data_IF_645023273149
#
_entry.id   IF_645023273149
#
_cell.length_a   1.000
_cell.length_b   1.000
_cell.length_c   1.000
_cell.angle_alpha   90.00
_cell.angle_beta   90.00
_cell.angle_gamma   90.00
#
_symmetry.space_group_name_H-M   'P 1'
#
loop_
_entity.id
_entity.type
_entity.pdbx_description
1 polymer ?
#
# COMPACT_ATOMS: atom_id res chain seq x y z
N UNK A 1 7.26 20.72 7.43
CA UNK A 1 7.58 19.64 6.76
C UNK A 1 6.41 18.95 6.35
N UNK A 2 5.42 18.61 5.13
CA UNK A 2 4.58 17.68 4.98
C UNK A 2 4.86 16.52 4.80
N UNK A 3 3.64 15.50 5.40
CA UNK A 3 3.39 14.48 5.46
C UNK A 3 2.63 13.72 4.96
N UNK A 4 2.77 12.46 4.33
CA UNK A 4 1.65 11.83 3.31
C UNK A 4 1.78 10.20 4.22
N UNK A 5 0.69 9.94 4.38
CA UNK A 5 0.12 8.56 5.41
C UNK A 5 -0.59 8.19 4.27
N UNK A 6 -0.42 6.53 4.12
CA UNK A 6 -1.55 6.02 3.81
C UNK A 6 -1.74 4.65 4.84
N UNK A 7 -3.27 4.08 5.04
CA UNK A 7 -3.44 2.89 5.22
C UNK A 7 -4.83 2.00 4.62
N UNK A 8 -3.96 0.59 4.63
CA UNK A 8 -4.86 -0.47 3.57
C UNK A 8 -6.30 -1.38 4.30
N UNK A 9 -6.98 -1.38 4.28
CA UNK A 9 -8.05 -2.27 4.77
C UNK A 9 -9.23 -3.26 4.28
N UNK A 10 -10.17 -3.88 4.64
CA UNK A 10 -10.05 -4.26 5.98
C UNK A 10 -9.42 -5.75 6.61
N UNK A 11 -8.20 -5.18 6.55
CA UNK A 11 -7.55 -6.50 6.99
C UNK A 11 -8.10 -7.75 7.67
N UNK A 12 -8.86 -7.35 9.21
CA UNK A 12 -8.86 -8.16 9.98
C UNK A 12 -10.23 -8.75 9.67
N UNK A 13 -11.09 -8.34 9.25
CA UNK A 13 -12.31 -8.79 8.19
C UNK A 13 -11.88 -9.79 7.28
N UNK A 14 -10.86 -9.16 6.19
CA UNK A 14 -10.82 -10.24 5.17
C UNK A 14 -9.68 -11.64 6.49
N UNK A 15 -9.56 -11.17 6.57
CA UNK A 15 -8.27 -12.52 7.80
C UNK A 15 -9.14 -13.41 8.06
N UNK A 16 -10.65 -12.76 8.75
CA UNK A 16 -11.21 -13.60 9.99
C UNK A 16 -12.10 -14.69 9.04
N UNK A 17 -12.39 -13.99 7.42
CA UNK A 17 -12.92 -14.87 6.68
C UNK A 17 -12.12 -16.29 6.31
N UNK A 18 -11.10 -16.36 6.50
CA UNK A 18 -10.24 -17.37 6.13
C UNK A 18 -10.61 -18.67 6.81
N UNK A 19 -10.55 -19.89 6.37
CA UNK A 19 -11.37 -20.45 6.50
C UNK A 19 -9.83 -21.99 6.96
N UNK A 20 -9.16 -21.65 5.82
CA UNK A 20 -7.49 -22.94 5.55
C UNK A 20 -6.60 -21.87 5.72
N UNK A 21 -5.56 -22.39 6.58
CA UNK A 21 -4.60 -21.70 5.88
C UNK A 21 -3.54 -20.81 4.95
N UNK A 22 -4.02 -21.92 3.65
CA UNK A 22 -3.83 -21.43 2.43
C UNK A 22 -4.62 -20.04 2.40
N UNK A 23 -5.95 -19.79 2.91
CA UNK A 23 -6.84 -18.45 2.50
C UNK A 23 -6.09 -17.35 3.28
N UNK A 24 -5.67 -17.51 4.99
CA UNK A 24 -4.89 -16.66 5.54
C UNK A 24 -3.56 -16.15 5.00
N UNK A 25 -2.63 -17.36 4.34
CA UNK A 25 -1.89 -16.46 3.45
C UNK A 25 -2.10 -15.78 2.00
N UNK A 26 -2.98 -16.11 1.40
CA UNK A 26 -3.51 -15.41 0.22
C UNK A 26 -4.32 -13.82 0.60
N UNK A 27 -4.86 -14.43 1.83
CA UNK A 27 -5.72 -13.17 2.15
C UNK A 27 -4.51 -12.30 3.04
N UNK A 28 -3.34 -12.43 3.61
CA UNK A 28 -2.34 -11.39 4.35
C UNK A 28 -1.46 -11.11 3.10
N UNK A 29 -0.67 -11.86 1.80
CA UNK A 29 -0.01 -11.75 1.07
C UNK A 29 -0.66 -10.70 0.01
N UNK A 30 -2.43 -10.85 -0.42
CA UNK A 30 -2.86 -9.62 -1.16
C UNK A 30 -2.55 -7.79 -0.92
N UNK A 31 -2.61 -7.92 0.46
CA UNK A 31 -2.54 -6.69 1.09
C UNK A 31 -0.88 -6.13 0.90
N UNK A 32 -0.11 -7.14 1.53
CA UNK A 32 1.37 -6.64 1.49
C UNK A 32 1.63 -6.74 -0.26
N UNK A 33 0.91 -7.05 -0.89
CA UNK A 33 1.27 -7.17 -2.63
C UNK A 33 1.20 -5.73 -2.89
N UNK A 34 -0.30 -5.03 -2.50
CA UNK A 34 -0.83 -3.82 -2.65
C UNK A 34 0.09 -2.80 -2.09
N UNK A 35 0.73 -2.95 -1.69
CA UNK A 35 1.20 -1.88 0.05
C UNK A 35 2.93 -1.86 -1.53
N UNK A 36 3.29 -2.81 -1.26
CA UNK A 36 4.78 -3.21 -1.84
C UNK A 36 4.58 -2.07 -3.66
N UNK A 37 3.37 -2.40 -4.31
CA UNK A 37 3.11 -1.84 -5.51
C UNK A 37 2.99 -0.39 -5.31
N UNK A 38 2.00 0.27 -4.44
CA UNK A 38 2.12 1.47 -4.05
C UNK A 38 3.83 1.76 -3.84
N UNK A 39 4.40 1.63 -3.16
CA UNK A 39 5.76 1.74 -2.41
C UNK A 39 7.01 1.52 -3.48
N UNK A 40 6.26 0.67 -3.94
CA UNK A 40 7.70 0.99 -5.90
C UNK A 40 7.45 1.65 -6.14
N UNK A 41 6.65 2.92 -6.54
CA UNK A 41 6.47 4.00 -7.41
C UNK A 41 7.06 5.33 -6.86
N UNK A 42 7.33 4.62 -5.63
CA UNK A 42 7.84 6.21 -4.51
C UNK A 42 8.99 5.73 -4.01
N UNK A 43 9.84 4.94 -4.18
CA UNK A 43 11.19 4.94 -4.18
C UNK A 43 12.47 5.54 -3.50
N UNK A 44 11.88 7.09 -4.48
CA UNK A 44 12.41 8.37 -4.16
C UNK A 44 12.16 9.19 -2.67
N UNK A 45 11.14 8.47 -1.75
CA UNK A 45 10.35 9.37 -0.86
C UNK A 45 11.22 8.86 0.64
N UNK A 46 11.41 9.70 1.26
CA UNK A 46 11.66 9.18 2.77
C UNK A 46 10.78 8.58 3.55
N UNK A 47 10.91 7.37 3.81
CA UNK A 47 10.23 6.75 4.87
C UNK A 47 10.14 7.18 5.95
N UNK A 48 9.56 7.65 6.71
CA UNK A 48 9.29 7.02 8.36
C UNK A 48 8.95 5.59 8.31
N UNK A 49 7.81 5.10 8.39
CA UNK A 49 7.04 4.18 8.16
C UNK A 49 6.73 3.40 7.26
N UNK A 50 7.49 2.57 6.87
CA UNK A 50 8.27 1.36 7.56
C UNK A 50 9.96 2.26 7.37
N UNK A 51 10.50 2.36 8.26
CA UNK A 51 11.42 2.98 8.43
C UNK A 51 12.53 2.08 7.32
N UNK A 52 12.89 2.84 6.16
CA UNK A 52 13.60 2.63 4.99
C UNK A 52 15.58 3.03 5.10
N UNK A 53 15.87 2.00 5.67
CA UNK A 53 17.33 2.73 5.52
C UNK A 53 18.09 2.09 4.50
N UNK A 54 18.02 1.26 3.93
CA UNK A 54 18.67 0.73 2.62
C UNK A 54 17.37 0.01 1.25
N UNK A 55 17.47 0.37 0.45
CA UNK A 55 16.65 0.57 -0.75
C UNK A 55 16.88 -1.10 -1.15
N UNK A 56 17.23 -2.02 -0.70
CA UNK A 56 17.57 -3.17 -1.03
C UNK A 56 15.77 -3.81 -0.40
N UNK A 57 15.33 -3.24 -0.02
CA UNK A 57 14.15 -3.90 0.33
C UNK A 57 13.12 -4.12 -0.84
N UNK A 58 13.22 -3.34 -2.07
CA UNK A 58 13.04 -3.06 -3.25
C UNK A 58 13.66 -4.46 -4.33
N UNK A 59 14.48 -5.28 -3.74
CA UNK A 59 15.27 -5.94 -4.63
C UNK A 59 14.42 -7.14 -4.61
N UNK A 60 14.24 -7.83 -5.64
CA UNK A 60 14.01 -9.16 -5.75
C UNK A 60 14.03 -10.72 -5.07
N UNK A 61 13.51 -11.42 -4.17
CA UNK A 61 13.13 -12.01 -3.17
C UNK A 61 13.33 -12.38 -1.72
N UNK A 62 12.53 -10.27 -1.34
CA UNK A 62 12.65 -10.14 0.21
C UNK A 62 10.74 -9.69 0.20
N UNK A 63 9.87 -10.89 -0.59
CA UNK A 63 8.68 -10.08 -0.92
C UNK A 63 7.60 -11.04 -0.14
N UNK A 64 7.89 -11.12 1.31
CA UNK A 64 6.60 -11.80 2.37
C UNK A 64 7.11 -11.10 3.26
N UNK A 65 6.25 -10.23 3.94
CA UNK A 65 5.93 -9.50 5.46
C UNK A 65 6.74 -8.30 5.64
N UNK A 66 7.56 -7.50 4.53
CA UNK A 66 7.97 -6.24 4.64
C UNK A 66 7.05 -5.30 4.61
N UNK A 67 6.40 -5.10 4.04
CA UNK A 67 5.22 -4.20 3.60
C UNK A 67 3.76 -4.28 4.62
N UNK A 68 3.88 -3.36 5.53
CA UNK A 68 2.70 -3.96 6.37
C UNK A 68 1.63 -3.21 5.98
N UNK A 69 0.45 -3.14 6.54
CA UNK A 69 -0.68 -2.30 6.40
C UNK A 69 -0.42 -0.79 5.95
N UNK A 70 0.24 -0.24 6.44
CA UNK A 70 0.53 1.36 6.27
C UNK A 70 1.97 1.85 6.11
N UNK A 71 1.92 2.78 5.46
CA UNK A 71 3.51 4.12 5.54
C UNK A 71 3.15 5.21 5.81
N UNK A 72 4.21 5.90 6.05
CA UNK A 72 4.40 7.63 6.18
C UNK A 72 5.78 7.79 5.78
N UNK A 73 5.62 9.02 4.80
CA UNK A 73 6.58 9.33 3.91
C UNK A 73 6.85 10.97 3.79
N UNK A 74 7.59 11.68 3.61
CA UNK A 74 7.96 13.15 3.87
C UNK A 74 7.77 13.30 2.36
N UNK A 75 6.82 14.24 2.13
CA UNK A 75 6.18 15.08 0.71
C UNK A 75 7.29 16.02 0.22
N UNK A 76 7.72 15.66 -1.09
CA UNK A 76 8.51 16.31 -1.76
C UNK A 76 7.46 17.48 -2.66
N UNK A 77 7.78 18.32 -3.66
CA UNK A 77 7.52 19.08 -4.13
C UNK A 77 6.24 17.95 -5.44
N UNK A 78 5.36 18.34 -5.40
CA UNK A 78 3.89 17.53 -6.19
C UNK A 78 3.35 16.34 -5.75
N UNK A 79 3.92 15.93 -4.38
CA UNK A 79 3.34 14.86 -3.45
C UNK A 79 1.91 15.37 -2.62
N UNK A 80 0.95 15.30 -3.01
CA UNK A 80 -0.41 15.46 -2.75
C UNK A 80 -1.08 14.31 -2.74
N UNK A 81 -2.09 14.45 -1.84
CA UNK A 81 -2.85 13.99 -1.51
C UNK A 81 -3.70 12.71 -2.97
N UNK A 82 -3.98 13.86 -4.37
CA UNK A 82 -4.44 13.36 -5.57
C UNK A 82 -3.30 13.04 -5.77
N UNK A 83 -1.84 13.02 -5.87
CA UNK A 83 -0.79 12.21 -6.67
C UNK A 83 -1.14 10.95 -5.88
N UNK A 84 -1.03 10.41 -4.94
CA UNK A 84 -0.74 9.26 -4.22
C UNK A 84 -1.92 8.85 -4.62
N UNK A 85 -3.22 9.01 -4.71
CA UNK A 85 -4.58 8.59 -4.76
C UNK A 85 -4.63 8.28 -6.30
N UNK A 86 -3.71 9.02 -7.28
CA UNK A 86 -3.50 8.45 -8.86
C UNK A 86 -2.80 7.01 -8.84
N UNK A 87 -1.74 6.71 -8.23
CA UNK A 87 -0.85 5.49 -7.84
C UNK A 87 -1.46 4.50 -7.43
N UNK A 88 -2.70 4.69 -6.17
CA UNK A 88 -3.27 3.73 -5.73
C UNK A 88 -4.29 3.29 -6.56
N UNK A 89 -5.04 4.39 -7.33
CA UNK A 89 -6.26 3.77 -8.72
C UNK A 89 -5.20 2.95 -9.60
N UNK A 90 -4.15 3.62 -9.95
CA UNK A 90 -3.13 2.55 -11.22
C UNK A 90 -2.59 1.14 -10.41
N UNK A 91 -2.43 0.95 -9.17
CA UNK A 91 -2.26 0.00 -9.05
C UNK A 91 -3.61 -1.09 -8.46
N UNK A 92 -4.46 -0.43 -8.36
CA UNK A 92 -5.46 -1.35 -8.14
C UNK A 92 -6.39 -1.71 -9.43
N UNK A 93 -5.79 -0.76 -10.42
CA UNK A 93 -6.84 -0.79 -11.91
C UNK A 93 -5.75 -2.41 -12.54
N UNK A 94 -4.68 -2.12 -12.21
CA UNK A 94 -3.58 -3.66 -12.69
C UNK A 94 -4.04 -4.49 -11.89
N UNK A 95 -4.42 -4.41 -10.55
CA UNK A 95 -4.53 -5.48 -9.81
C UNK A 95 -6.00 -6.42 -10.68
N UNK A 96 -7.18 -5.45 -10.78
CA UNK A 96 -8.43 -5.42 -11.25
C UNK A 96 -8.05 -6.63 -12.81
N UNK A 97 -6.60 -6.24 -13.42
CA UNK A 97 -6.83 -7.08 -15.20
C UNK A 97 -5.95 -7.79 -14.28
N UNK A 98 -5.29 -7.97 -14.03
CA UNK A 98 -4.28 -9.32 -13.22
C UNK A 98 -5.22 -10.67 -12.84
N UNK A 99 -5.99 -10.34 -11.78
CA UNK A 99 -7.18 -11.10 -11.30
C UNK A 99 -8.36 -11.36 -12.21
N UNK A 100 -8.71 -10.48 -13.18
CA UNK A 100 -10.06 -10.62 -13.87
C UNK A 100 -10.62 -10.59 -12.66
N UNK A 101 -10.78 -9.97 -11.96
CA UNK A 101 -12.07 -9.22 -10.71
C UNK A 101 -12.12 -7.83 -11.35
N UNK A 102 -13.64 -7.49 -11.04
CA UNK A 102 -14.12 -6.61 -11.49
C UNK A 102 -13.76 -5.03 -10.98
N UNK A 103 -12.78 -4.25 -11.43
CA UNK A 103 -12.31 -3.01 -10.69
C UNK A 103 -13.02 -2.17 -10.39
N UNK A 104 -14.45 -2.44 -9.71
CA UNK A 104 -15.36 -1.54 -8.94
C UNK A 104 -15.67 -2.39 -7.61
N UNK A 105 -15.37 -3.04 -7.56
CA UNK A 105 -15.26 -4.50 -6.49
C UNK A 105 -14.12 -4.53 -6.12
N UNK A 106 -13.23 -4.49 -6.48
CA UNK A 106 -11.59 -4.31 -6.04
C UNK A 106 -11.76 -3.01 -5.01
N UNK A 107 -12.47 -1.62 -6.15
CA UNK A 107 -11.82 -0.42 -4.80
C UNK A 107 -13.08 -0.13 -4.25
N UNK A 108 -13.76 -0.70 -4.38
CA UNK A 108 -14.80 -0.52 -3.00
C UNK A 108 -14.52 -1.58 -1.36
N UNK A 109 -13.68 -2.82 -2.01
CA UNK A 109 -13.21 -3.95 -1.29
C UNK A 109 -12.04 -3.35 -0.39
N UNK A 110 -11.37 -2.93 -1.29
CA UNK A 110 -9.81 -2.43 -0.38
C UNK A 110 -10.08 -0.55 -0.37
N UNK A 111 -10.45 -0.78 1.15
CA UNK A 111 -10.27 0.83 1.68
C UNK A 111 -9.11 1.55 2.04
N UNK A 112 -8.65 2.06 1.26
CA UNK A 112 -7.35 2.73 1.33
C UNK A 112 -7.97 4.13 1.78
N UNK A 113 -7.17 4.67 2.83
CA UNK A 113 -7.36 6.12 3.24
C UNK A 113 -5.39 6.90 3.11
N UNK A 114 -5.58 7.78 2.95
CA UNK A 114 -4.56 8.55 2.63
C UNK A 114 -4.51 10.13 3.85
N UNK A 115 -3.78 10.37 4.34
CA UNK A 115 -3.95 12.29 5.43
C UNK A 115 -2.79 12.55 4.62
N UNK A 116 -2.67 14.04 4.69
CA UNK A 116 -1.64 14.82 4.04
C UNK A 116 -1.68 15.50 5.58
N UNK A 117 -0.40 15.74 6.28
CA UNK A 117 -0.14 16.69 7.11
C UNK A 117 0.76 17.43 7.54
N UNK A 118 0.34 18.85 7.52
CA UNK A 118 1.51 19.61 7.32
C UNK A 118 2.05 19.81 9.31
N UNK A 119 3.46 19.58 9.38
CA UNK A 119 4.07 19.94 10.66
C UNK A 119 4.57 20.91 10.86
N UNK A 120 4.20 22.32 11.88
CA UNK A 120 5.23 23.17 12.05
C UNK A 120 5.61 22.61 13.09
N UNK A 121 7.06 23.66 12.58
CA UNK A 121 8.23 23.01 13.95
C UNK A 121 8.56 23.72 14.92
#
# INVERSE_FOLDING_TARGET
MTYLALTIGPIYKTLSNAKKTRELWGGSYIFSYIMRKIVEQLQDREFIVPYIKDKSIFQSGKDVGLFHDRFIFEAIDGDTKESLQKIVNSVLSQLSKDTKIDENFIKEYFQIYIVQKELES
#
